data_IF_120101351919
#
_entry.id   IF_120101351919
#
_cell.length_a   1.000
_cell.length_b   1.000
_cell.length_c   1.000
_cell.angle_alpha   90.00
_cell.angle_beta   90.00
_cell.angle_gamma   90.00
#
_symmetry.space_group_name_H-M   'P 1'
#
loop_
_entity.id
_entity.type
_entity.pdbx_description
1 polymer ?
#
# COMPACT_ATOMS: atom_id res chain seq x y z
N UNK A 1 -24.39 7.16 -22.28
CA UNK A 1 -22.47 7.04 -22.33
C UNK A 1 -22.63 8.41 -21.09
N UNK A 2 -22.00 7.60 -19.90
CA UNK A 2 -21.48 8.54 -18.65
C UNK A 2 -20.74 9.52 -19.37
N UNK A 3 -20.98 10.84 -18.87
CA UNK A 3 -20.23 11.92 -18.92
C UNK A 3 -18.69 12.01 -18.40
N UNK A 4 -17.55 11.76 -19.02
CA UNK A 4 -15.97 11.98 -18.75
C UNK A 4 -16.13 12.44 -17.56
N UNK A 5 -16.56 13.84 -17.34
CA UNK A 5 -16.23 14.65 -16.35
C UNK A 5 -16.96 14.40 -15.05
N UNK A 6 -18.17 13.89 -15.12
CA UNK A 6 -18.55 13.16 -14.28
C UNK A 6 -17.89 12.05 -13.55
N UNK A 7 -17.76 11.53 -14.46
CA UNK A 7 -16.73 10.11 -14.03
C UNK A 7 -15.38 10.29 -13.75
N UNK A 8 -14.46 11.16 -14.02
CA UNK A 8 -13.10 11.80 -13.07
C UNK A 8 -13.38 12.09 -12.18
N UNK A 9 -14.26 13.08 -12.03
CA UNK A 9 -15.35 13.48 -10.62
C UNK A 9 -14.82 12.48 -9.66
N UNK A 10 -15.72 10.92 -10.04
CA UNK A 10 -16.18 10.36 -9.26
C UNK A 10 -15.14 9.44 -8.38
N UNK A 11 -14.27 9.09 -9.90
CA UNK A 11 -12.50 8.50 -9.46
C UNK A 11 -11.22 9.49 -9.15
N UNK A 12 -11.76 10.93 -8.96
CA UNK A 12 -11.06 11.69 -8.55
C UNK A 12 -9.44 10.74 -7.34
N UNK A 13 -10.32 10.71 -6.18
CA UNK A 13 -9.66 9.93 -5.71
C UNK A 13 -8.30 8.93 -5.93
N UNK A 14 -9.26 7.74 -6.68
CA UNK A 14 -8.54 6.92 -6.92
C UNK A 14 -6.97 7.52 -8.36
N UNK A 15 -7.50 8.24 -9.04
CA UNK A 15 -6.44 8.98 -9.55
C UNK A 15 -5.47 9.45 -9.19
N UNK A 16 -5.34 10.23 -7.66
CA UNK A 16 -4.78 10.74 -7.22
C UNK A 16 -3.95 9.58 -6.09
N UNK A 17 -4.72 8.80 -6.28
CA UNK A 17 -3.72 7.34 -5.37
C UNK A 17 -3.00 6.89 -6.28
N UNK A 18 -2.96 7.06 -7.20
CA UNK A 18 -1.92 6.29 -8.43
C UNK A 18 -0.74 7.56 -9.00
N UNK A 19 -1.43 8.72 -8.94
CA UNK A 19 -0.20 9.66 -9.23
C UNK A 19 0.15 10.53 -8.06
N UNK A 20 0.69 9.42 -7.03
CA UNK A 20 0.86 9.83 -5.82
C UNK A 20 2.44 8.99 -6.10
N UNK A 21 2.50 7.88 -6.63
CA UNK A 21 3.45 7.18 -6.96
C UNK A 21 4.70 7.67 -7.27
N UNK A 22 5.80 7.61 -7.07
CA UNK A 22 7.19 7.70 -7.27
C UNK A 22 7.80 6.97 -8.28
N UNK A 23 7.27 7.72 -10.11
CA UNK A 23 8.01 7.02 -10.98
C UNK A 23 9.08 7.88 -11.22
N UNK A 24 10.40 7.69 -11.52
CA UNK A 24 11.62 8.35 -11.90
C UNK A 24 11.20 8.82 -12.94
N UNK A 25 11.75 9.89 -13.30
CA UNK A 25 11.77 10.68 -14.50
C UNK A 25 10.35 11.11 -15.10
N UNK A 26 9.24 10.95 -14.11
CA UNK A 26 7.48 11.46 -14.02
C UNK A 26 7.66 12.32 -13.04
N UNK A 27 6.92 13.32 -13.22
CA UNK A 27 6.16 14.64 -12.45
C UNK A 27 4.50 14.04 -12.04
N UNK A 28 4.25 14.48 -10.87
CA UNK A 28 2.93 14.07 -10.40
C UNK A 28 1.46 14.00 -11.90
N UNK A 29 1.99 15.79 -12.07
CA UNK A 29 0.96 15.40 -13.40
C UNK A 29 1.23 14.85 -14.54
N UNK A 30 2.11 14.24 -14.73
CA UNK A 30 2.49 13.45 -15.96
C UNK A 30 1.59 12.03 -15.63
N UNK A 31 1.76 11.47 -14.12
CA UNK A 31 1.37 10.46 -13.84
C UNK A 31 -0.27 10.44 -14.11
N UNK A 32 -0.90 11.54 -13.69
CA UNK A 32 -2.08 11.75 -13.41
C UNK A 32 -2.95 12.02 -14.64
N UNK A 33 -2.23 12.25 -15.84
CA UNK A 33 -2.64 12.45 -16.96
C UNK A 33 -2.64 11.20 -17.94
N UNK A 34 -1.44 10.53 -17.65
CA UNK A 34 -1.32 8.88 -18.03
C UNK A 34 -2.70 8.26 -16.81
N UNK A 35 -3.14 8.40 -15.93
CA UNK A 35 -4.57 7.78 -15.34
C UNK A 35 -5.20 8.17 -15.58
N UNK A 36 -6.11 9.54 -16.07
CA UNK A 36 -7.27 10.21 -17.18
C UNK A 36 -7.27 9.39 -18.32
N UNK A 37 -6.45 9.37 -18.89
CA UNK A 37 -6.00 8.73 -20.17
C UNK A 37 -6.58 7.12 -20.02
N UNK A 38 -6.22 6.55 -18.99
CA UNK A 38 -6.50 5.08 -18.60
C UNK A 38 -7.78 5.19 -18.09
N UNK A 39 -8.65 5.77 -17.52
CA UNK A 39 -10.08 6.06 -17.00
C UNK A 39 -10.91 6.18 -18.38
N UNK A 40 -10.14 7.46 -19.15
CA UNK A 40 -11.11 7.34 -20.75
C UNK A 40 -11.28 5.93 -21.52
N UNK A 41 -9.99 5.21 -21.56
CA UNK A 41 -9.77 4.02 -21.78
C UNK A 41 -10.99 2.63 -21.32
N UNK A 42 -10.96 2.61 -19.99
CA UNK A 42 -11.67 1.49 -19.37
C UNK A 42 -13.00 2.33 -19.42
N UNK A 43 -13.47 3.47 -19.30
CA UNK A 43 -14.86 3.46 -20.28
C UNK A 43 -15.01 3.00 -20.85
N UNK A 44 -14.21 3.21 -21.85
CA UNK A 44 -14.56 2.52 -23.33
C UNK A 44 -14.53 1.06 -23.55
N UNK A 45 -13.95 0.22 -23.00
CA UNK A 45 -13.58 -0.92 -23.48
C UNK A 45 -14.06 -1.76 -22.00
N UNK A 46 -15.21 -1.29 -20.91
CA UNK A 46 -15.69 -1.66 -20.28
C UNK A 46 -16.90 -2.84 -20.79
N UNK A 47 -16.95 -3.86 -20.51
CA UNK A 47 -18.34 -4.23 -20.95
C UNK A 47 -18.95 -4.99 -19.36
N UNK A 48 -19.97 -4.85 -19.56
CA UNK A 48 -20.88 -5.49 -18.50
C UNK A 48 -21.39 -6.54 -18.73
N UNK A 49 -21.09 -7.26 -19.49
CA UNK A 49 -21.52 -8.29 -19.65
C UNK A 49 -20.89 -9.73 -18.92
N UNK A 50 -19.51 -9.01 -18.83
CA UNK A 50 -18.42 -9.59 -18.01
C UNK A 50 -18.68 -9.76 -16.30
N UNK A 51 -18.37 -10.69 -16.28
CA UNK A 51 -18.56 -10.76 -14.24
C UNK A 51 -18.07 -10.12 -13.95
N UNK A 52 -17.20 -9.05 -13.89
CA UNK A 52 -16.50 -7.92 -13.05
C UNK A 52 -16.81 -6.72 -13.13
N UNK A 53 -17.17 -6.17 -11.74
CA UNK A 53 -17.23 -4.50 -11.36
C UNK A 53 -16.40 -3.81 -12.11
N UNK A 54 -16.94 -2.79 -12.45
CA UNK A 54 -16.36 -1.70 -13.02
C UNK A 54 -15.16 -1.04 -11.94
N UNK A 55 -15.03 -0.75 -10.78
CA UNK A 55 -13.92 -0.44 -10.30
C UNK A 55 -13.01 -1.19 -10.08
N UNK A 56 -13.11 -2.67 -9.73
CA UNK A 56 -12.25 -3.85 -10.35
C UNK A 56 -11.50 -3.60 -11.16
N UNK A 57 -12.42 -3.55 -12.29
CA UNK A 57 -11.67 -3.48 -13.83
C UNK A 57 -10.95 -1.94 -14.22
N UNK A 58 -11.15 -1.13 -13.22
CA UNK A 58 -10.60 0.38 -13.37
C UNK A 58 -9.42 0.11 -12.48
N UNK A 59 -8.91 -0.29 -11.37
CA UNK A 59 -7.88 -0.57 -10.35
C UNK A 59 -7.01 -1.59 -11.10
N UNK A 60 -7.42 -2.67 -11.58
CA UNK A 60 -6.72 -3.37 -12.42
C UNK A 60 -5.72 -2.92 -13.67
N UNK A 61 -6.20 -2.14 -14.91
CA UNK A 61 -5.89 -1.08 -15.49
C UNK A 61 -4.95 0.14 -15.15
N UNK A 62 -5.28 0.89 -13.89
CA UNK A 62 -4.40 1.63 -13.45
C UNK A 62 -3.32 0.72 -12.30
N UNK A 63 -3.30 -0.05 -11.90
CA UNK A 63 -2.28 -1.17 -11.36
C UNK A 63 -1.22 -1.67 -12.76
N UNK A 64 -2.19 -1.92 -13.62
CA UNK A 64 -0.93 -2.51 -14.70
C UNK A 64 -0.43 -1.02 -15.36
N UNK A 65 -0.88 -0.07 -15.52
CA UNK A 65 -0.23 0.93 -16.11
C UNK A 65 0.77 1.56 -15.56
N UNK A 66 0.61 1.71 -14.33
CA UNK A 66 1.29 2.32 -13.43
C UNK A 66 2.43 1.69 -13.05
N UNK A 67 2.52 -0.06 -13.37
CA UNK A 67 3.44 -1.18 -12.92
C UNK A 67 4.08 -0.46 -14.41
N UNK A 68 3.92 -0.56 -15.69
CA UNK A 68 4.36 -0.55 -16.91
C UNK A 68 5.25 1.12 -16.88
N UNK A 69 4.84 1.90 -16.30
CA UNK A 69 5.37 3.29 -16.18
C UNK A 69 6.60 3.04 -15.75
N UNK A 70 6.47 2.13 -14.09
CA UNK A 70 8.09 1.64 -13.68
C UNK A 70 8.85 1.09 -13.69
N UNK A 71 8.18 0.32 -15.10
CA UNK A 71 9.12 -0.80 -15.65
C UNK A 71 9.76 0.42 -16.71
N UNK A 72 9.52 1.07 -17.42
CA UNK A 72 10.10 1.96 -18.47
C UNK A 72 10.76 3.02 -17.90
N UNK A 73 11.03 3.38 -17.04
CA UNK A 73 11.88 4.49 -15.95
C UNK A 73 13.32 3.69 -15.40
N UNK A 74 13.21 2.49 -15.69
CA UNK A 74 15.00 2.14 -15.95
C UNK A 74 15.61 1.76 -14.27
N UNK A 75 14.99 2.61 -13.40
CA UNK A 75 15.62 2.73 -11.93
C UNK A 75 15.25 1.00 -10.90
N UNK A 76 13.98 0.50 -11.56
CA UNK A 76 13.71 -0.71 -10.40
C UNK A 76 13.62 -1.96 -11.60
N UNK A 77 14.46 -2.98 -10.15
CA UNK A 77 14.02 -4.48 -10.37
C UNK A 77 12.60 -4.39 -11.13
N UNK A 78 12.48 -5.81 -12.39
CA UNK A 78 11.46 -6.42 -13.20
C UNK A 78 10.27 -6.38 -11.60
N UNK A 79 9.16 -6.10 -11.96
CA UNK A 79 8.13 -6.71 -10.83
C UNK A 79 8.07 -7.88 -11.21
N UNK A 80 8.46 -9.02 -10.38
CA UNK A 80 7.78 -10.10 -11.00
C UNK A 80 6.39 -10.08 -10.10
N UNK A 81 6.00 -11.03 -11.41
CA UNK A 81 4.38 -11.58 -10.72
C UNK A 81 4.17 -11.69 -8.87
N UNK A 82 3.69 -10.40 -8.39
CA UNK A 82 4.12 -11.09 -6.92
C UNK A 82 4.49 -10.10 -6.45
N UNK A 83 5.47 -9.31 -7.03
CA UNK A 83 6.05 -8.15 -6.31
C UNK A 83 5.69 -6.73 -6.43
N UNK A 84 5.10 -5.91 -5.48
CA UNK A 84 4.42 -4.57 -5.67
C UNK A 84 5.74 -3.40 -5.39
N UNK A 85 5.89 -2.96 -6.05
CA UNK A 85 7.01 -1.66 -6.33
C UNK A 85 6.96 -0.84 -4.90
N UNK A 86 8.07 -0.42 -4.00
CA UNK A 86 8.33 0.02 -3.03
C UNK A 86 7.22 1.27 -2.43
N UNK A 87 7.45 2.07 -3.62
CA UNK A 87 6.21 3.17 -3.89
C UNK A 87 4.81 3.19 -3.84
N UNK A 88 4.20 2.17 -3.90
CA UNK A 88 3.15 1.92 -3.68
C UNK A 88 2.39 0.57 -2.61
N UNK A 89 3.20 0.69 -1.54
CA UNK A 89 2.98 0.16 -0.23
C UNK A 89 2.50 1.50 0.53
N UNK A 90 2.91 2.63 -0.15
CA UNK A 90 2.28 3.96 0.65
C UNK A 90 0.83 4.54 0.34
N UNK A 91 -0.28 4.13 0.63
CA UNK A 91 -1.37 4.71 0.63
C UNK A 91 -2.04 4.43 1.88
N UNK A 92 -1.92 3.95 2.96
CA UNK A 92 -2.27 4.09 4.35
C UNK A 92 -2.55 5.33 4.90
N UNK A 93 -2.09 5.76 4.95
CA UNK A 93 -1.93 7.01 5.25
C UNK A 93 -2.60 8.40 4.56
N UNK A 94 -3.54 8.94 5.29
CA UNK A 94 -4.17 10.24 4.55
C UNK A 94 -3.61 11.25 4.27
N UNK A 95 -2.27 11.01 4.27
CA UNK A 95 -1.33 12.22 3.92
C UNK A 95 -0.96 13.85 4.59
N UNK A 96 -1.95 13.84 6.30
CA UNK A 96 -1.02 14.89 6.57
C UNK A 96 -0.39 14.59 8.13
N UNK A 97 0.94 14.75 7.88
CA UNK A 97 1.77 14.95 8.23
C UNK A 97 2.46 16.12 8.55
N UNK A 98 2.50 17.01 9.22
CA UNK A 98 2.87 17.91 10.11
C UNK A 98 4.70 17.73 10.41
N UNK A 99 5.45 18.22 9.78
CA UNK A 99 6.93 17.88 9.85
C UNK A 99 7.38 18.30 10.99
N UNK A 100 7.86 16.78 11.50
CA UNK A 100 8.05 16.26 12.54
C UNK A 100 7.16 14.98 13.38
N UNK A 101 6.31 14.67 13.12
CA UNK A 101 5.50 13.83 13.29
C UNK A 101 5.63 12.73 12.86
N UNK A 102 6.61 11.63 13.46
CA UNK A 102 6.76 10.47 12.95
C UNK A 102 5.90 9.10 12.97
N UNK A 103 5.06 9.30 11.99
CA UNK A 103 3.64 8.34 11.68
C UNK A 103 4.26 6.33 12.02
N UNK A 104 3.83 6.53 12.91
CA UNK A 104 4.05 5.17 13.17
C UNK A 104 4.24 3.43 11.82
N UNK A 105 2.89 4.00 10.96
CA UNK A 105 3.27 3.40 10.17
C UNK A 105 4.39 3.55 9.18
N UNK A 106 4.33 4.70 8.57
CA UNK A 106 5.30 5.22 7.92
C UNK A 106 6.79 4.43 8.17
N UNK A 107 6.98 4.78 9.65
CA UNK A 107 8.14 3.94 10.52
C UNK A 107 8.14 2.86 10.27
N UNK A 108 7.16 2.14 10.40
CA UNK A 108 6.85 0.52 10.65
C UNK A 108 6.91 -0.26 9.72
N UNK A 109 6.41 0.62 7.99
CA UNK A 109 6.62 0.33 6.66
C UNK A 109 8.18 0.18 6.52
N UNK A 110 8.68 1.51 7.03
CA UNK A 110 10.39 1.12 6.08
C UNK A 110 11.13 0.02 6.40
N UNK A 111 10.77 -0.86 7.79
CA UNK A 111 11.54 -2.18 8.31
C UNK A 111 10.61 -2.94 7.28
N UNK A 112 9.00 -3.41 7.30
CA UNK A 112 8.71 -4.16 6.93
C UNK A 112 9.02 -4.72 5.37
N UNK A 113 9.71 -4.12 4.72
CA UNK A 113 9.91 -4.25 3.50
C UNK A 113 11.21 -5.11 3.00
N UNK A 114 11.11 -5.99 3.86
CA UNK A 114 11.86 -7.29 4.41
C UNK A 114 10.88 -8.44 3.79
N UNK A 115 9.42 -8.72 4.12
CA UNK A 115 8.83 -9.54 3.52
C UNK A 115 7.41 -9.30 2.74
N UNK A 116 7.75 -9.47 1.32
CA UNK A 116 6.93 -9.36 0.11
C UNK A 116 5.28 -10.36 0.25
N UNK A 117 5.06 -10.12 1.67
CA UNK A 117 3.81 -11.39 1.93
C UNK A 117 2.48 -10.82 2.20
N UNK A 118 1.35 -10.47 1.01
CA UNK A 118 0.52 -10.31 1.19
C UNK A 118 -0.48 -10.78 2.55
N UNK A 119 -0.13 -11.97 3.06
CA UNK A 119 -0.91 -12.76 3.80
C UNK A 119 -0.38 -12.36 5.01
N UNK A 120 0.89 -11.58 5.55
CA UNK A 120 1.41 -11.09 6.55
C UNK A 120 0.31 -10.02 6.70
N UNK A 121 0.27 -9.03 5.63
CA UNK A 121 -0.29 -7.47 5.44
C UNK A 121 -2.23 -7.94 5.90
N UNK A 122 -2.32 -9.03 5.67
CA UNK A 122 -3.71 -9.35 5.95
C UNK A 122 -3.99 -9.95 7.13
N UNK A 123 -3.26 -10.94 7.75
CA UNK A 123 -3.20 -10.71 8.78
C UNK A 123 -2.80 -10.35 10.25
N UNK A 124 -2.12 -9.03 10.08
CA UNK A 124 -1.87 -7.62 10.93
C UNK A 124 -2.99 -6.88 10.69
N UNK A 125 -3.53 -7.06 9.59
CA UNK A 125 -4.58 -5.69 9.38
C UNK A 125 -5.78 -5.56 10.57
N UNK A 126 -6.26 -6.42 11.17
CA UNK A 126 -6.85 -7.05 11.90
C UNK A 126 -6.06 -7.01 13.50
N UNK A 127 -5.26 -7.19 13.45
CA UNK A 127 -4.38 -7.13 14.80
C UNK A 127 -4.35 -5.69 15.74
N UNK A 128 -4.18 -6.13 17.16
CA UNK A 128 -3.97 -4.75 17.83
C UNK A 128 -3.13 -4.19 17.42
N UNK A 129 -2.71 -2.87 17.69
CA UNK A 129 -1.69 -1.68 17.69
C UNK A 129 -0.18 -2.15 18.29
N UNK A 130 -0.21 -2.92 19.63
CA UNK A 130 0.86 -3.69 20.22
C UNK A 130 1.63 -4.61 19.50
N UNK A 131 0.42 -5.75 18.84
CA UNK A 131 0.64 -7.01 17.84
C UNK A 131 1.03 -6.10 16.44
N UNK A 132 0.96 -5.34 15.75
CA UNK A 132 1.66 -4.57 14.68
C UNK A 132 2.73 -4.16 14.82
N UNK A 133 3.19 -3.24 15.95
CA UNK A 133 4.37 -2.54 16.06
C UNK A 133 5.34 -3.86 16.67
N UNK A 134 5.01 -4.88 17.34
CA UNK A 134 6.18 -5.97 17.43
C UNK A 134 6.42 -6.48 16.30
N UNK A 135 5.31 -6.88 15.76
CA UNK A 135 5.53 -7.50 14.32
C UNK A 135 6.43 -6.90 13.23
N UNK A 136 6.48 -5.27 13.33
CA UNK A 136 7.68 -4.58 12.78
C UNK A 136 8.70 -4.29 13.00
N UNK A 137 8.45 -4.48 14.76
CA UNK A 137 10.50 -4.94 15.24
C UNK A 137 10.90 -6.12 15.03
N UNK A 138 10.13 -6.91 15.01
CA UNK A 138 10.69 -8.26 14.69
C UNK A 138 11.14 -8.35 13.37
N UNK A 139 10.51 -7.91 12.35
CA UNK A 139 10.91 -8.00 10.89
C UNK A 139 12.37 -6.92 10.56
N UNK A 140 12.18 -6.04 11.38
CA UNK A 140 14.05 -5.42 11.25
C UNK A 140 14.83 -6.17 11.83
N UNK A 141 14.79 -7.38 13.08
CA UNK A 141 15.44 -7.59 13.27
C UNK A 141 15.67 -7.39 14.56
N UNK A 142 14.94 -6.57 15.26
CA UNK A 142 14.99 -6.28 16.78
C UNK A 142 14.07 -6.99 17.66
N UNK A 143 14.52 -8.32 18.12
CA UNK A 143 13.42 -8.86 19.17
C UNK A 143 14.19 -8.61 20.42
N UNK A 144 14.39 -7.53 20.69
CA UNK A 144 15.20 -7.00 22.41
C UNK A 144 13.71 -6.06 22.57
N UNK A 145 13.60 -6.96 24.16
CA UNK A 145 12.08 -6.50 24.67
C UNK A 145 12.56 -4.49 25.08
N UNK A 146 14.23 -4.41 25.29
CA UNK A 146 14.60 -3.34 25.34
C UNK A 146 14.24 -2.11 24.25
N UNK A 147 14.46 -2.34 22.65
CA UNK A 147 14.04 -1.90 21.77
C UNK A 147 12.94 -1.08 21.54
N UNK A 148 11.78 -2.42 22.24
CA UNK A 148 10.51 -2.35 22.26
C UNK A 148 9.77 -1.09 23.26
N UNK A 149 10.55 -1.08 24.49
CA UNK A 149 10.43 -0.03 25.13
C UNK A 149 11.07 1.26 25.24
N UNK A 150 12.07 1.27 24.44
CA UNK A 150 12.48 2.74 24.20
C UNK A 150 12.01 3.04 23.08
N UNK A 151 10.65 2.13 22.03
CA UNK A 151 9.84 3.12 21.49
C UNK A 151 8.76 3.55 22.26
N UNK A 152 8.08 3.39 23.24
CA UNK A 152 7.24 3.58 24.24
C UNK A 152 6.37 2.42 24.40
N UNK A 153 6.53 1.46 23.86
CA UNK A 153 5.54 -0.06 24.37
C UNK A 153 5.77 -0.24 26.15
N UNK A 154 4.80 -0.36 26.89
CA UNK A 154 4.41 -0.86 28.08
C UNK A 154 4.58 -1.88 28.15
N UNK A 155 5.16 -2.54 29.51
CA UNK A 155 5.33 -4.03 29.92
C UNK A 155 4.24 -4.60 29.64
N UNK A 156 2.93 -3.96 29.98
CA UNK A 156 1.61 -4.10 29.78
C UNK A 156 1.36 -5.15 28.06
N UNK A 157 1.22 -4.15 27.24
CA UNK A 157 1.52 -3.71 25.86
C UNK A 157 2.42 -4.51 24.94
N UNK A 158 3.60 -4.90 25.22
CA UNK A 158 4.07 -5.75 25.49
C UNK A 158 3.95 -7.22 25.27
N UNK A 159 3.14 -7.77 26.05
CA UNK A 159 2.65 -8.74 26.71
C UNK A 159 1.62 -9.03 26.05
N UNK A 160 0.68 -8.18 25.67
CA UNK A 160 -0.71 -8.41 25.02
C UNK A 160 -0.34 -8.20 23.71
N UNK A 161 0.51 -7.76 23.02
CA UNK A 161 0.82 -7.60 21.35
C UNK A 161 1.69 -9.49 21.24
N UNK A 162 2.89 -9.46 21.83
CA UNK A 162 3.00 -10.97 21.74
C UNK A 162 2.68 -12.21 22.05
N UNK A 163 1.29 -12.04 22.38
CA UNK A 163 0.57 -12.93 23.21
C UNK A 163 -0.78 -12.93 21.53
N UNK A 164 -1.28 -12.42 21.42
CA UNK A 164 -2.29 -12.05 20.24
C UNK A 164 -1.34 -12.24 18.84
N UNK A 165 -0.79 -11.89 18.60
CA UNK A 165 0.86 -12.30 17.70
C UNK A 165 0.98 -13.35 17.60
N UNK A 166 1.32 -14.21 18.58
CA UNK A 166 1.59 -16.11 18.58
C UNK A 166 0.29 -16.58 18.34
N UNK A 167 -0.84 -15.85 18.83
CA UNK A 167 -2.40 -16.38 18.09
C UNK A 167 -2.47 -16.44 16.74
N UNK A 168 -2.59 -15.57 16.60
CA UNK A 168 -2.43 -15.03 14.59
C UNK A 168 -2.29 -15.71 13.85
N UNK A 169 -0.43 -15.57 14.52
CA UNK A 169 0.37 -17.12 13.52
C UNK A 169 -0.01 -18.37 13.61
N UNK A 170 -1.19 -18.97 14.70
CA UNK A 170 -0.84 -20.37 14.85
C UNK A 170 -2.01 -20.35 14.22
N UNK A 171 -3.35 -19.63 14.27
CA UNK A 171 -4.31 -19.54 13.72
C UNK A 171 -4.50 -19.48 12.03
N UNK A 172 -3.47 -18.59 11.42
CA UNK A 172 -2.93 -18.22 9.75
C UNK A 172 -2.13 -19.03 9.15
N UNK A 173 -1.61 -20.33 9.85
CA UNK A 173 -0.72 -20.69 9.04
C UNK A 173 -1.41 -22.85 8.67
#
# INVERSE_FOLDING_TARGET
MIDFRALETQWTPLLRKFASWRIPGMEYEDIMQEMRIVLFNVQRNYDQTKNTKFLTFLYASFLNTALKLLYKSGEGCKPRKGTIPKGIINPLCDGKHDEGVGCSWCMAQQSMFVVDDVSMIDLLSHASYEAQAIAGFIIRGDTSKKGWVNFGLTGGQIISGTRELRKLLKEGG
#
